data_IF_971013339803
#
_entry.id   IF_971013339803
#
_cell.length_a   1.000
_cell.length_b   1.000
_cell.length_c   1.000
_cell.angle_alpha   90.00
_cell.angle_beta   90.00
_cell.angle_gamma   90.00
#
_symmetry.space_group_name_H-M   'P 1'
#
loop_
_entity.id
_entity.type
_entity.pdbx_description
1 polymer ?
#
# COMPACT_ATOMS: atom_id res chain seq x y z
N UNK A 1 24.08 -13.56 -5.16
CA UNK A 1 22.94 -13.52 -5.52
C UNK A 1 22.54 -12.35 -6.08
N UNK A 2 21.46 -12.37 -7.14
CA UNK A 2 21.36 -11.58 -8.09
C UNK A 2 20.41 -11.11 -7.26
N UNK A 3 20.12 -9.73 -7.04
CA UNK A 3 18.92 -9.66 -5.62
C UNK A 3 17.84 -8.75 -6.96
N UNK A 4 16.33 -9.05 -6.43
CA UNK A 4 15.01 -8.22 -7.23
C UNK A 4 14.95 -7.00 -5.99
N UNK A 5 14.51 -5.99 -6.15
CA UNK A 5 13.93 -4.86 -5.60
C UNK A 5 12.65 -4.48 -6.05
N UNK A 6 11.64 -5.01 -5.11
CA UNK A 6 10.46 -5.18 -5.29
C UNK A 6 9.74 -3.34 -4.48
N UNK A 7 9.17 -2.31 -4.63
CA UNK A 7 8.89 -1.04 -3.81
C UNK A 7 7.04 -0.92 -4.74
N UNK A 8 6.43 -0.65 -3.63
CA UNK A 8 5.19 -0.98 -3.31
C UNK A 8 4.71 0.56 -3.11
N UNK A 9 3.62 1.32 -3.56
CA UNK A 9 3.57 2.40 -3.42
C UNK A 9 1.73 2.17 -3.43
N UNK A 10 1.43 3.06 -2.32
CA UNK A 10 -0.01 3.29 -2.01
C UNK A 10 -0.35 4.49 -2.36
N UNK A 11 -0.63 5.86 -1.64
CA UNK A 11 -1.24 6.71 -2.09
C UNK A 11 -0.47 8.06 -2.54
N UNK A 12 -1.15 8.58 -3.73
CA UNK A 12 -0.04 9.50 -4.40
C UNK A 12 -0.85 10.86 -4.47
N UNK A 13 -0.55 12.08 -3.29
CA UNK A 13 -1.35 13.23 -3.42
C UNK A 13 -1.09 14.55 -3.84
N UNK A 14 -1.89 14.97 -4.18
CA UNK A 14 -1.50 16.32 -4.92
C UNK A 14 -0.63 16.69 -3.40
N UNK A 15 -1.52 16.95 -2.76
CA UNK A 15 -0.75 17.46 -1.22
C UNK A 15 -1.54 16.91 -0.21
N UNK A 16 -0.28 17.04 0.93
CA UNK A 16 -0.45 16.30 2.01
C UNK A 16 -1.18 17.26 3.19
N UNK A 17 -2.54 16.93 3.46
CA UNK A 17 -3.57 17.19 4.51
C UNK A 17 -2.90 16.77 5.59
N UNK A 18 -3.18 18.52 6.52
CA UNK A 18 -2.05 18.13 7.53
C UNK A 18 -3.15 17.37 8.74
N UNK A 19 -4.15 17.49 8.87
CA UNK A 19 -5.31 16.29 9.82
C UNK A 19 -5.41 15.10 9.31
N UNK A 20 -4.77 14.51 8.16
CA UNK A 20 -5.17 13.11 7.54
C UNK A 20 -2.90 12.68 7.31
N UNK A 21 -2.63 13.40 8.19
CA UNK A 21 -1.28 12.68 8.05
C UNK A 21 -1.53 10.85 7.99
N UNK A 22 -1.78 10.33 7.30
CA UNK A 22 -1.39 9.07 6.98
C UNK A 22 0.49 9.08 6.64
N UNK A 23 1.46 7.94 7.04
CA UNK A 23 2.59 8.16 6.85
C UNK A 23 2.41 7.52 5.12
N UNK A 24 1.29 6.50 5.10
CA UNK A 24 1.19 6.12 3.78
C UNK A 24 0.95 6.90 2.38
N UNK A 25 0.81 8.73 2.27
CA UNK A 25 0.38 9.16 1.51
C UNK A 25 1.87 10.26 1.14
N UNK A 26 2.42 9.70 -0.08
CA UNK A 26 3.43 10.70 -0.87
C UNK A 26 2.62 11.88 -1.47
N UNK A 27 2.90 13.07 -1.60
CA UNK A 27 3.01 13.91 -2.67
C UNK A 27 3.53 13.36 -4.07
N UNK A 28 2.90 13.52 -4.99
CA UNK A 28 3.14 13.98 -6.87
C UNK A 28 4.49 14.21 -6.75
N UNK A 29 5.10 15.48 -6.11
CA UNK A 29 6.40 16.36 -6.38
C UNK A 29 7.29 14.78 -5.51
N UNK A 30 7.21 14.76 -4.48
CA UNK A 30 8.15 13.21 -3.28
C UNK A 30 7.68 12.51 -4.63
N UNK A 31 7.38 11.49 -4.99
CA UNK A 31 6.59 10.98 -5.98
C UNK A 31 8.09 10.82 -7.35
N UNK A 32 7.38 12.03 -8.03
CA UNK A 32 8.45 12.44 -8.94
C UNK A 32 9.90 12.67 -8.82
N UNK A 33 10.36 12.93 -7.68
CA UNK A 33 11.82 12.80 -7.13
C UNK A 33 12.41 11.69 -6.68
N UNK A 34 11.48 10.63 -5.75
CA UNK A 34 11.57 8.97 -5.56
C UNK A 34 12.07 8.63 -7.42
N UNK A 35 11.22 8.72 -8.11
CA UNK A 35 11.68 8.03 -9.61
C UNK A 35 12.51 8.48 -10.23
N UNK A 36 13.02 9.53 -9.92
CA UNK A 36 14.16 10.32 -10.88
C UNK A 36 15.76 9.82 -9.77
N UNK A 37 15.42 9.33 -8.51
CA UNK A 37 16.12 8.59 -7.55
C UNK A 37 16.35 7.04 -8.23
N UNK A 38 15.03 6.75 -8.32
CA UNK A 38 15.32 5.14 -9.06
C UNK A 38 15.80 5.14 -10.08
N UNK A 39 15.60 6.06 -10.96
CA UNK A 39 16.07 5.73 -12.82
C UNK A 39 17.75 6.04 -12.75
N UNK A 40 17.78 6.85 -11.71
CA UNK A 40 19.75 6.98 -11.80
C UNK A 40 20.42 5.49 -11.12
N UNK A 41 19.89 5.05 -9.98
CA UNK A 41 20.46 3.92 -9.50
C UNK A 41 19.68 2.53 -9.07
N UNK A 42 18.37 2.48 -9.84
CA UNK A 42 18.07 0.75 -10.51
C UNK A 42 17.54 0.78 -12.19
N UNK A 43 17.69 -0.61 -12.52
CA UNK A 43 17.23 -0.74 -13.55
C UNK A 43 15.56 -1.11 -12.98
N UNK A 44 14.60 -0.23 -13.56
CA UNK A 44 13.66 -0.21 -13.47
C UNK A 44 12.72 -1.33 -14.27
N UNK A 45 12.51 -2.05 -14.26
CA UNK A 45 11.77 -3.46 -14.80
C UNK A 45 10.62 -3.58 -15.27
N UNK A 46 9.93 -3.88 -16.45
CA UNK A 46 8.39 -4.40 -16.56
C UNK A 46 8.02 -5.49 -16.31
N UNK A 47 6.69 -6.08 -16.45
CA UNK A 47 6.23 -7.11 -16.18
C UNK A 47 7.12 -8.24 -16.90
N UNK A 48 7.53 -8.07 -18.14
CA UNK A 48 8.09 -9.24 -19.30
C UNK A 48 9.38 -9.45 -18.84
N UNK A 49 9.92 -8.38 -18.30
CA UNK A 49 11.17 -8.89 -17.68
C UNK A 49 11.05 -9.11 -16.49
N UNK A 50 10.07 -8.84 -15.53
CA UNK A 50 9.87 -9.63 -14.26
C UNK A 50 9.63 -11.01 -14.82
N UNK A 51 8.61 -11.40 -15.46
CA UNK A 51 8.41 -12.97 -15.93
C UNK A 51 9.39 -13.79 -16.02
N UNK A 52 10.49 -13.23 -16.74
CA UNK A 52 11.96 -13.93 -17.60
C UNK A 52 12.94 -13.69 -16.14
N UNK A 53 13.02 -12.83 -15.44
CA UNK A 53 13.48 -13.24 -13.90
C UNK A 53 13.49 -14.16 -13.07
N UNK A 54 12.04 -14.35 -12.93
CA UNK A 54 11.43 -15.36 -12.36
C UNK A 54 11.35 -17.03 -12.94
N UNK A 55 11.27 -16.98 -13.66
CA UNK A 55 11.80 -18.35 -14.65
C UNK A 55 12.99 -18.87 -15.06
N UNK A 56 13.78 -17.36 -15.90
CA UNK A 56 15.10 -17.87 -16.51
C UNK A 56 15.84 -17.35 -15.25
N UNK A 57 17.11 -18.18 -14.43
CA UNK A 57 17.85 -17.50 -13.86
C UNK A 57 19.01 -16.43 -14.11
N UNK A 58 19.31 -16.24 -15.02
CA UNK A 58 19.82 -15.48 -16.20
C UNK A 58 19.63 -13.52 -17.08
N UNK A 59 19.24 -13.03 -16.10
CA UNK A 59 19.31 -11.81 -16.89
C UNK A 59 20.97 -11.08 -16.43
N UNK A 60 21.29 -10.25 -17.24
CA UNK A 60 22.48 -9.16 -16.59
C UNK A 60 21.89 -7.69 -17.25
N UNK A 61 21.34 -7.26 -16.04
CA UNK A 61 21.03 -5.85 -15.83
C UNK A 61 22.11 -4.78 -15.41
N UNK A 62 22.41 -4.00 -15.84
CA UNK A 62 23.82 -2.98 -15.18
C UNK A 62 23.52 -2.49 -14.28
N UNK A 63 22.50 -2.18 -13.10
CA UNK A 63 22.21 -2.03 -12.16
C UNK A 63 21.04 -3.39 -11.13
N UNK A 64 20.94 -3.18 -10.23
CA UNK A 64 19.93 -4.20 -9.31
C UNK A 64 18.63 -3.79 -10.07
N UNK A 65 17.92 -4.91 -10.54
CA UNK A 65 16.88 -4.87 -10.97
C UNK A 65 15.42 -4.18 -10.20
N UNK A 66 14.66 -3.49 -10.30
CA UNK A 66 13.65 -2.92 -9.26
C UNK A 66 12.41 -2.59 -10.46
N UNK A 67 11.37 -3.47 -9.73
CA UNK A 67 9.86 -3.52 -10.10
C UNK A 67 8.68 -2.31 -9.04
N UNK A 68 8.44 -1.80 -10.06
CA UNK A 68 7.33 -0.59 -8.84
C UNK A 68 5.66 -1.66 -9.21
N UNK A 69 5.45 -1.76 -7.97
CA UNK A 69 3.90 -1.77 -7.85
C UNK A 69 3.13 -1.00 -6.64
N UNK A 70 1.72 -0.62 -7.38
CA UNK A 70 0.52 -0.21 -6.78
C UNK A 70 -0.59 -0.56 -6.34
N UNK A 71 -0.85 -0.46 -5.19
CA UNK A 71 -2.15 -1.01 -4.34
C UNK A 71 -3.36 -0.65 -4.01
N UNK A 72 -4.07 -0.80 -4.03
CA UNK A 72 -5.94 -0.29 -3.72
C UNK A 72 -6.58 0.62 -4.89
N UNK A 73 -5.59 0.43 -6.26
CA UNK A 73 -6.32 0.81 -7.41
C UNK A 73 -7.06 2.51 -7.09
N UNK A 74 -6.79 3.49 -6.47
CA UNK A 74 -6.74 4.71 -6.13
C UNK A 74 -6.93 5.24 -7.57
N UNK A 75 -7.97 6.42 -6.98
CA UNK A 75 -8.17 7.29 -8.77
C UNK A 75 -7.10 7.97 -8.66
N UNK A 76 -6.16 8.24 -7.71
CA UNK A 76 -4.82 8.99 -7.04
C UNK A 76 -3.89 8.48 -8.45
N UNK A 77 -3.93 7.04 -8.48
CA UNK A 77 -2.63 6.51 -9.56
C UNK A 77 -2.95 6.88 -10.78
N UNK A 78 -3.96 7.04 -11.40
CA UNK A 78 -4.30 7.67 -12.67
C UNK A 78 -4.37 9.13 -12.95
N UNK A 79 -4.18 9.86 -11.91
CA UNK A 79 -4.68 11.61 -11.40
C UNK A 79 -2.87 11.54 -11.58
N UNK A 80 -1.95 10.83 -10.88
CA UNK A 80 -0.57 11.56 -10.08
C UNK A 80 0.46 10.70 -10.74
N UNK A 81 0.17 9.41 -10.83
CA UNK A 81 1.57 8.31 -10.92
C UNK A 81 1.60 7.86 -12.25
N UNK A 82 0.27 7.63 -12.46
CA UNK A 82 0.25 7.16 -14.47
C UNK A 82 1.23 8.12 -15.17
N UNK A 83 0.70 9.35 -15.28
CA UNK A 83 1.05 10.61 -16.38
C UNK A 83 3.17 10.70 -16.05
N UNK A 84 3.14 10.63 -14.88
CA UNK A 84 4.72 10.73 -14.44
C UNK A 84 5.56 9.43 -14.60
N UNK A 85 5.27 8.36 -14.76
CA UNK A 85 5.56 6.94 -15.30
C UNK A 85 5.56 6.38 -16.78
N UNK A 86 4.22 7.62 -17.37
CA UNK A 86 4.36 7.39 -18.70
C UNK A 86 5.36 8.79 -19.27
N UNK A 87 5.08 9.90 -18.82
CA UNK A 87 6.27 10.57 -19.50
C UNK A 87 7.70 10.34 -19.36
N UNK A 88 7.98 9.57 -18.48
CA UNK A 88 9.67 8.78 -18.18
C UNK A 88 9.62 7.22 -19.24
N UNK A 89 8.53 7.00 -19.73
CA UNK A 89 8.49 5.86 -19.99
C UNK A 89 9.20 4.62 -19.06
N UNK A 90 8.50 4.95 -17.99
CA UNK A 90 8.89 3.33 -16.61
C UNK A 90 7.60 2.82 -17.05
N UNK A 91 7.68 1.61 -16.19
CA UNK A 91 6.53 0.48 -16.05
C UNK A 91 6.12 0.57 -14.86
N UNK A 92 4.90 0.09 -13.91
CA UNK A 92 4.49 -0.17 -12.94
C UNK A 92 3.75 -1.03 -13.20
N UNK A 93 2.95 -1.90 -12.29
CA UNK A 93 2.26 -3.21 -12.25
C UNK A 93 1.08 -2.51 -10.84
N UNK A 94 0.16 -2.25 -11.42
CA UNK A 94 -1.05 -1.98 -10.88
C UNK A 94 -2.07 -2.87 -10.26
N UNK A 95 -2.22 -3.38 -8.81
CA UNK A 95 -3.02 -3.97 -8.27
C UNK A 95 -4.70 -3.21 -7.83
N UNK A 96 -5.32 -3.48 -8.59
CA UNK A 96 -7.01 -2.84 -8.82
C UNK A 96 -7.66 -3.84 -8.32
N UNK A 97 -8.37 -3.47 -7.00
CA UNK A 97 -9.65 -4.23 -6.33
C UNK A 97 -10.72 -4.48 -7.08
N UNK A 98 -11.02 -5.63 -7.23
CA UNK A 98 -12.99 -5.51 -7.56
C UNK A 98 -13.74 -5.30 -7.21
N UNK A 99 -13.97 -5.32 -5.45
CA UNK A 99 -15.05 -4.48 -5.27
C UNK A 99 -15.56 -2.95 -5.36
N UNK A 100 -14.16 -1.80 -4.79
CA UNK A 100 -14.30 -0.77 -5.72
C UNK A 100 -14.62 -0.53 -6.96
N UNK A 101 -14.49 -1.19 -8.23
CA UNK A 101 -14.61 -1.00 -9.53
C UNK A 101 -16.20 -1.40 -9.66
N UNK A 102 -16.33 -2.81 -9.72
CA UNK A 102 -17.61 -3.39 -10.26
C UNK A 102 -18.55 -3.17 -9.04
N UNK A 103 -18.81 -2.90 -7.74
CA UNK A 103 -19.69 -2.78 -6.69
C UNK A 103 -19.56 -1.28 -6.11
N UNK A 104 -18.92 -0.68 -6.58
CA UNK A 104 -18.83 1.06 -6.45
C UNK A 104 -18.73 1.29 -4.83
N UNK A 105 -18.46 0.33 -3.88
CA UNK A 105 -17.89 -0.17 -2.45
C UNK A 105 -16.78 -0.03 -1.95
N UNK A 106 -16.75 0.75 -1.27
CA UNK A 106 -15.44 1.37 -0.34
C UNK A 106 -14.54 -0.24 0.21
N UNK A 107 -13.40 -0.21 -0.04
CA UNK A 107 -12.53 -1.33 0.40
C UNK A 107 -12.54 -1.29 2.17
N UNK A 108 -12.72 -2.09 2.93
CA UNK A 108 -12.81 -2.57 4.07
C UNK A 108 -11.49 -1.69 4.85
N UNK A 109 -10.30 -1.83 4.69
CA UNK A 109 -8.82 -1.79 4.62
C UNK A 109 -9.46 0.36 5.11
N UNK A 110 -9.64 0.69 3.51
CA UNK A 110 -10.05 2.16 3.12
C UNK A 110 -10.91 2.92 4.32
N UNK A 111 -11.86 1.57 4.50
CA UNK A 111 -12.99 2.42 5.85
C UNK A 111 -12.55 2.49 7.20
N UNK A 112 -11.67 1.45 7.36
CA UNK A 112 -11.04 1.04 9.18
C UNK A 112 -10.06 2.27 9.03
N UNK A 113 -9.17 2.95 7.96
CA UNK A 113 -8.40 3.61 7.86
C UNK A 113 -8.99 5.30 8.57
N UNK A 114 -10.10 5.48 7.14
CA UNK A 114 -10.99 6.45 7.87
C UNK A 114 -11.18 6.84 8.94
N UNK A 115 -11.97 5.74 9.38
CA UNK A 115 -12.62 5.76 11.09
C UNK A 115 -11.31 5.76 11.83
N UNK A 116 -10.11 5.43 11.29
CA UNK A 116 -9.18 5.83 12.76
C UNK A 116 -8.45 7.53 12.72
N UNK A 117 -8.35 7.59 11.79
CA UNK A 117 -7.91 8.67 11.50
C UNK A 117 -8.62 10.20 11.58
N UNK A 118 -10.20 10.39 11.76
CA UNK A 118 -11.35 10.81 12.17
C UNK A 118 -11.53 10.51 13.55
N UNK A 119 -11.52 9.64 14.29
CA UNK A 119 -11.49 9.21 15.43
C UNK A 119 -11.05 9.29 16.60
N UNK A 120 -11.18 11.06 17.23
CA UNK A 120 -10.29 11.28 18.50
C UNK A 120 -10.00 10.44 19.49
N UNK A 121 -11.29 9.57 20.17
CA UNK A 121 -10.49 8.69 21.17
C UNK A 121 -11.61 6.98 20.51
N UNK A 122 -10.09 6.52 20.32
CA UNK A 122 -10.02 5.03 20.07
C UNK A 122 -9.95 4.38 20.54
N UNK A 123 -10.28 4.38 21.82
CA UNK A 123 -10.62 3.62 23.19
C UNK A 123 -12.28 3.32 23.06
N UNK A 124 -12.78 3.86 22.39
CA UNK A 124 -14.58 3.84 22.13
C UNK A 124 -14.56 3.05 21.05
N UNK A 125 -13.43 2.96 20.08
CA UNK A 125 -13.38 2.12 18.73
C UNK A 125 -13.32 0.69 19.59
N UNK A 126 -12.29 0.31 20.40
CA UNK A 126 -11.68 -1.01 21.09
C UNK A 126 -12.98 -1.26 21.90
N UNK A 127 -13.48 -0.79 22.94
CA UNK A 127 -15.07 -1.12 23.60
C UNK A 127 -15.64 -1.23 22.53
N UNK A 128 -16.39 -1.03 21.43
CA UNK A 128 -17.27 -1.51 20.58
C UNK A 128 -16.85 -2.57 20.12
N UNK A 129 -16.07 -2.93 19.77
CA UNK A 129 -15.50 -4.29 19.58
C UNK A 129 -15.46 -5.30 20.53
N UNK A 130 -15.10 -5.17 22.16
CA UNK A 130 -15.06 -5.89 22.82
C UNK A 130 -16.44 -6.34 23.39
N UNK A 131 -17.81 -5.34 23.39
CA UNK A 131 -18.97 -5.46 23.81
C UNK A 131 -19.53 -6.31 22.68
N UNK A 132 -19.31 -6.10 20.97
CA UNK A 132 -19.49 -7.16 20.30
C UNK A 132 -19.35 -8.48 20.04
N UNK A 133 -17.74 -8.95 20.51
CA UNK A 133 -17.52 -10.32 21.16
C UNK A 133 -18.32 -10.45 22.11
N UNK A 134 -18.27 -10.19 23.05
CA UNK A 134 -19.19 -10.74 24.12
C UNK A 134 -20.85 -10.79 24.05
N UNK A 135 -21.63 -9.91 23.33
CA UNK A 135 -22.74 -10.23 23.13
C UNK A 135 -22.96 -11.06 21.82
N UNK A 136 -22.42 -11.37 21.72
CA UNK A 136 -22.25 -12.56 20.31
C UNK A 136 -21.78 -13.99 21.29
N UNK A 137 -21.34 -14.20 22.45
CA UNK A 137 -20.57 -15.41 22.94
C UNK A 137 -19.70 -15.63 22.43
N UNK A 138 -18.85 -14.97 21.94
CA UNK A 138 -17.39 -14.65 20.97
C UNK A 138 -16.57 -14.50 21.98
N UNK A 139 -16.39 -15.31 23.24
CA UNK A 139 -15.28 -14.62 24.53
C UNK A 139 -13.71 -15.33 23.75
N UNK A 140 -13.62 -16.11 23.41
CA UNK A 140 -12.74 -17.32 23.41
C UNK A 140 -11.99 -16.38 21.80
N UNK A 141 -12.71 -16.53 20.96
CA UNK A 141 -11.95 -15.56 19.90
C UNK A 141 -11.82 -14.14 20.39
N UNK A 142 -11.98 -13.68 20.99
CA UNK A 142 -11.36 -12.25 21.68
C UNK A 142 -10.28 -12.38 22.32
N UNK A 143 -10.03 -14.21 23.27
CA UNK A 143 -8.86 -14.26 24.06
C UNK A 143 -8.01 -14.35 22.64
N UNK A 144 -8.37 -14.74 21.74
CA UNK A 144 -7.28 -15.35 20.61
C UNK A 144 -6.81 -14.06 19.85
N UNK A 145 -7.87 -13.33 19.57
CA UNK A 145 -7.70 -11.82 18.94
C UNK A 145 -6.66 -11.48 19.41
N UNK A 146 -7.07 -10.68 20.55
CA UNK A 146 -6.19 -9.77 21.62
C UNK A 146 -4.92 -10.66 21.44
N UNK A 147 -4.35 -11.92 22.20
CA UNK A 147 -3.14 -12.78 22.25
C UNK A 147 -2.64 -12.66 20.62
N UNK A 148 -2.76 -12.60 19.76
CA UNK A 148 -2.11 -13.02 18.60
C UNK A 148 -2.11 -11.61 17.67
N UNK A 149 -2.55 -10.53 18.10
CA UNK A 149 -2.32 -9.45 17.27
C UNK A 149 -2.26 -8.11 18.52
N UNK A 150 -1.57 -7.93 19.82
CA UNK A 150 -1.16 -7.30 20.56
C UNK A 150 0.29 -8.29 21.13
N UNK A 151 1.00 -7.83 20.74
CA UNK A 151 2.25 -7.69 21.40
C UNK A 151 2.36 -7.76 22.75
N UNK A 152 2.21 -8.61 23.61
CA UNK A 152 2.09 -8.18 25.29
C UNK A 152 3.84 -7.83 25.61
N UNK A 153 3.86 -6.39 26.19
CA UNK A 153 3.37 -6.51 27.95
C UNK A 153 3.35 -4.92 28.11
N UNK A 154 2.55 -4.53 27.55
CA UNK A 154 2.18 -2.47 27.80
C UNK A 154 1.08 -2.09 27.67
N UNK A 155 0.36 -2.64 28.65
CA UNK A 155 -0.85 -2.02 29.04
C UNK A 155 -1.14 -1.97 30.34
#
# INVERSE_FOLDING_TARGET
MKKLVIMMYHRIVQRKIEFKKSPFNLTEKEFEEQIDYLEKNFSIIDYSEFKEIINEKNFNFKKTPLLLTFDDGTKDHMKFAAPILRKKKISGIFFIPGRPVLEKKVLHAHAIHEILINTKDKSAIVKKIDDYYLQNGLIDELKIFKKNNFCSDQF
#
